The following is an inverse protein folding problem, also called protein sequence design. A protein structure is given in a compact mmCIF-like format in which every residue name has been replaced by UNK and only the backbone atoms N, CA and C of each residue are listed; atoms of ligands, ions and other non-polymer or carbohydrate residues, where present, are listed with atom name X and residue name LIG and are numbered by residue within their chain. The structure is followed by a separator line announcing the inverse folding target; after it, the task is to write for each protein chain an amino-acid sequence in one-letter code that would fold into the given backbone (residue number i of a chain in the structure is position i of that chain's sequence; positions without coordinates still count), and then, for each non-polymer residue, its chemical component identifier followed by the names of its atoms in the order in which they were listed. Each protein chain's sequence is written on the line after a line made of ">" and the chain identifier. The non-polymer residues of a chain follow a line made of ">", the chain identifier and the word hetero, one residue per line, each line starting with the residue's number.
data_IF_128555940657
#
_entry.id   IF_128555940657
#
_cell.length_a   1.000
_cell.length_b   1.000
_cell.length_c   1.000
_cell.angle_alpha   90.00
_cell.angle_beta   90.00
_cell.angle_gamma   90.00
#
_symmetry.space_group_name_H-M   'P 1'
#
loop_
_entity.id
_entity.type
_entity.pdbx_description
1 polymer ?
#
# COMPACT_ATOMS: atom_id res chain seq x y z
N UNK A 1 -17.59 -20.81 -17.58
CA UNK A 1 -16.92 -19.82 -17.72
C UNK A 1 -16.01 -18.86 -16.63
N UNK A 2 -15.32 -18.83 -15.82
CA UNK A 2 -14.80 -18.76 -14.30
C UNK A 2 -14.18 -16.92 -14.32
N UNK A 3 -15.75 -16.38 -13.92
CA UNK A 3 -15.43 -15.27 -13.43
C UNK A 3 -14.47 -14.61 -12.68
N UNK A 4 -12.90 -14.58 -13.01
CA UNK A 4 -11.87 -14.12 -12.24
C UNK A 4 -12.13 -12.48 -11.53
N UNK A 5 -13.18 -12.94 -10.80
CA UNK A 5 -13.41 -11.95 -9.47
C UNK A 5 -12.09 -12.38 -8.54
N UNK A 6 -10.90 -11.05 -8.60
CA UNK A 6 -10.13 -10.87 -8.05
C UNK A 6 -10.64 -11.40 -6.55
N UNK A 7 -10.30 -12.11 -6.13
CA UNK A 7 -10.17 -12.24 -4.55
C UNK A 7 -9.50 -11.09 -3.68
N UNK A 8 -10.27 -10.28 -3.16
CA UNK A 8 -9.82 -9.43 -1.83
C UNK A 8 -8.35 -9.12 -1.44
N UNK A 9 -7.32 -10.59 -1.34
CA UNK A 9 -6.14 -10.72 -0.89
C UNK A 9 -5.03 -10.50 -1.99
N UNK A 10 -5.83 -11.00 -3.35
CA UNK A 10 -4.87 -10.94 -4.35
C UNK A 10 -4.81 -9.36 -4.84
N UNK A 11 -6.16 -8.70 -5.14
CA UNK A 11 -5.93 -7.38 -4.83
C UNK A 11 -4.63 -6.67 -4.14
N UNK A 12 -4.93 -6.87 -3.13
CA UNK A 12 -4.04 -6.31 -2.08
C UNK A 12 -2.55 -7.04 -2.48
N UNK A 13 -2.31 -8.26 -2.63
CA UNK A 13 -0.69 -8.50 -3.56
C UNK A 13 -0.29 -7.60 -4.52
N UNK A 14 -1.32 -7.14 -5.74
CA UNK A 14 -1.16 -6.64 -6.98
C UNK A 14 -0.41 -4.93 -6.26
N UNK A 15 -1.39 -4.64 -5.14
CA UNK A 15 -1.31 -3.02 -4.55
C UNK A 15 0.44 -2.98 -3.87
N UNK A 16 0.49 -4.49 -2.82
CA UNK A 16 2.34 -4.22 -2.49
C UNK A 16 3.16 -4.31 -3.81
N UNK A 17 2.56 -5.14 -4.46
CA UNK A 17 4.14 -5.20 -5.67
C UNK A 17 3.88 -3.70 -6.61
N UNK A 18 2.64 -3.22 -6.69
CA UNK A 18 2.86 -1.52 -7.14
C UNK A 18 3.78 -0.56 -6.47
N UNK A 19 3.90 -0.61 -5.07
CA UNK A 19 4.17 0.20 -4.25
C UNK A 19 5.90 -0.01 -3.92
N UNK A 20 6.18 -1.09 -4.15
CA UNK A 20 7.72 -1.54 -4.29
C UNK A 20 8.40 -0.80 -5.56
N UNK A 21 7.18 -0.79 -6.64
CA UNK A 21 7.87 -0.47 -8.01
C UNK A 21 8.26 1.12 -8.02
N UNK A 22 6.73 1.75 -7.00
CA UNK A 22 6.84 3.14 -6.94
C UNK A 22 8.18 4.03 -6.22
N UNK A 23 8.51 3.08 -5.32
CA UNK A 23 9.79 3.52 -4.25
C UNK A 23 11.22 3.55 -5.15
N UNK A 24 11.36 2.56 -5.93
CA UNK A 24 12.58 2.73 -6.61
C UNK A 24 12.52 3.56 -7.76
N UNK A 25 11.31 4.14 -8.24
CA UNK A 25 11.33 5.31 -9.53
C UNK A 25 12.12 6.43 -8.84
N UNK A 26 11.61 7.14 -7.32
CA UNK A 26 11.94 7.81 -7.20
C UNK A 26 13.21 8.18 -6.83
N UNK A 27 14.27 7.27 -6.84
CA UNK A 27 15.73 7.27 -6.09
C UNK A 27 16.47 7.56 -7.59
N UNK A 28 15.81 6.71 -8.94
CA UNK A 28 16.02 7.06 -10.11
C UNK A 28 16.53 8.24 -10.72
N UNK A 29 15.00 9.13 -10.65
CA UNK A 29 14.81 10.39 -10.76
C UNK A 29 16.23 11.44 -10.31
N UNK A 30 16.33 11.32 -8.83
CA UNK A 30 17.19 12.40 -7.97
C UNK A 30 18.65 12.00 -8.09
N UNK A 31 19.03 10.59 -8.77
CA UNK A 31 20.40 10.62 -9.40
C UNK A 31 20.43 10.83 -10.47
N UNK A 32 19.39 11.04 -11.57
CA UNK A 32 19.23 11.71 -12.94
C UNK A 32 19.83 13.21 -12.40
N UNK A 33 18.80 13.80 -11.89
CA UNK A 33 18.46 15.31 -11.62
C UNK A 33 20.27 15.47 -11.20
N UNK A 34 20.83 15.14 -10.05
CA UNK A 34 21.86 15.28 -9.80
C UNK A 34 23.04 15.47 -10.74
N UNK A 35 23.28 13.88 -11.28
CA UNK A 35 23.94 13.92 -12.96
C UNK A 35 23.88 15.07 -13.52
N UNK A 36 22.52 15.66 -13.99
CA UNK A 36 22.12 16.31 -14.83
C UNK A 36 22.83 17.57 -14.53
N UNK A 37 22.29 18.04 -13.07
CA UNK A 37 23.10 19.33 -12.21
C UNK A 37 24.56 19.14 -12.68
N UNK A 38 25.52 18.26 -11.88
CA UNK A 38 26.98 18.35 -12.11
C UNK A 38 27.28 18.60 -13.39
N UNK A 39 26.75 18.14 -14.60
CA UNK A 39 27.04 18.20 -15.74
C UNK A 39 26.53 19.60 -16.59
N UNK A 40 25.48 20.40 -15.57
CA UNK A 40 24.90 21.70 -17.07
C UNK A 40 25.78 22.98 -15.55
N UNK A 41 26.48 22.72 -14.85
CA UNK A 41 27.64 23.38 -14.36
C UNK A 41 29.09 23.35 -14.86
N UNK A 42 29.22 22.26 -15.40
CA UNK A 42 30.57 21.65 -15.49
C UNK A 42 30.36 22.55 -16.95
N UNK A 43 29.54 22.58 -18.02
CA UNK A 43 29.53 23.30 -19.22
C UNK A 43 29.54 24.87 -19.18
N UNK A 44 28.76 25.30 -17.98
CA UNK A 44 28.38 26.85 -18.26
C UNK A 44 29.60 27.40 -17.19
N UNK A 45 30.40 26.77 -16.95
CA UNK A 45 32.08 27.00 -16.16
C UNK A 45 32.83 26.83 -17.16
N UNK A 46 32.66 25.81 -17.86
CA UNK A 46 34.26 25.50 -19.19
C UNK A 46 33.69 26.01 -20.40
N UNK A 47 32.46 26.09 -20.89
CA UNK A 47 32.20 26.01 -22.44
C UNK A 47 31.79 27.43 -22.30
N UNK A 48 31.26 28.50 -21.72
CA UNK A 48 30.79 29.72 -21.89
C UNK A 48 32.08 30.69 -21.26
N UNK A 49 32.76 30.36 -20.58
CA UNK A 49 34.02 31.19 -20.18
C UNK A 49 33.51 33.01 -19.62
N UNK A 50 32.18 32.40 -19.28
CA UNK A 50 31.57 33.61 -18.73
C UNK A 50 31.93 34.59 -17.47
N UNK A 51 31.58 35.38 -17.01
CA UNK A 51 31.66 36.36 -16.71
C UNK A 51 32.69 36.68 -15.42
N UNK A 52 34.36 36.35 -16.04
CA UNK A 52 35.99 36.49 -15.76
C UNK A 52 35.86 37.11 -14.71
N UNK A 53 35.34 38.55 -14.60
CA UNK A 53 35.14 39.83 -13.68
C UNK A 53 34.12 39.24 -12.27
N UNK A 54 32.75 38.38 -12.44
CA UNK A 54 31.89 38.59 -11.43
C UNK A 54 31.95 36.68 -11.18
N UNK A 55 31.88 36.84 -9.93
CA UNK A 55 31.56 35.30 -9.69
C UNK A 55 30.22 35.13 -9.92
N UNK A 56 29.23 34.71 -10.69
CA UNK A 56 28.29 34.74 -11.22
C UNK A 56 27.74 33.23 -10.55
N UNK A 57 29.25 31.95 -10.81
CA UNK A 57 28.86 30.87 -10.66
C UNK A 57 28.71 30.72 -9.49
N UNK A 58 29.23 31.68 -8.26
CA UNK A 58 28.69 31.07 -7.18
C UNK A 58 27.74 31.34 -6.38
N UNK A 59 26.92 32.23 -7.11
CA UNK A 59 25.37 32.61 -7.11
C UNK A 59 24.61 31.56 -7.52
N UNK A 60 25.36 31.00 -8.58
CA UNK A 60 24.16 29.60 -8.87
C UNK A 60 24.57 28.31 -8.38
N UNK A 61 25.81 28.11 -7.93
CA UNK A 61 26.54 26.53 -7.48
C UNK A 61 25.77 27.06 -5.75
N UNK A 62 25.03 27.92 -5.26
CA UNK A 62 24.40 28.43 -4.14
C UNK A 62 23.16 28.08 -4.19
N UNK A 63 22.55 28.40 -4.96
CA UNK A 63 20.96 28.03 -5.51
C UNK A 63 20.77 26.41 -5.79
N UNK A 64 21.77 26.07 -6.29
CA UNK A 64 21.43 24.97 -6.68
C UNK A 64 21.68 23.85 -5.59
N UNK A 65 22.85 24.46 -4.72
CA UNK A 65 23.06 23.85 -2.83
C UNK A 65 21.73 23.33 -2.53
N UNK A 66 21.33 24.90 -2.65
CA UNK A 66 20.07 24.71 -1.60
C UNK A 66 18.65 24.37 -1.77
N UNK A 67 18.22 24.06 -3.51
CA UNK A 67 17.41 23.03 -4.11
C UNK A 67 17.41 21.63 -3.55
N UNK A 68 19.04 21.18 -3.98
CA UNK A 68 19.53 19.68 -3.35
C UNK A 68 19.88 19.28 -2.01
N UNK A 69 19.91 20.60 -1.05
CA UNK A 69 19.56 20.20 0.21
C UNK A 69 17.85 20.20 0.56
N UNK A 70 17.26 20.98 0.42
CA UNK A 70 15.91 20.68 0.55
C UNK A 70 15.25 19.60 0.10
N UNK A 71 15.22 19.46 -1.37
CA UNK A 71 14.99 17.90 -2.13
C UNK A 71 15.33 16.76 -0.81
N UNK A 72 16.73 16.69 -0.91
CA UNK A 72 17.40 15.48 0.61
C UNK A 72 16.33 15.46 1.30
N UNK A 73 16.45 16.48 2.25
CA UNK A 73 15.93 16.42 3.33
C UNK A 73 14.29 15.94 3.54
N UNK A 74 13.25 16.87 2.48
CA UNK A 74 12.26 16.51 2.12
C UNK A 74 12.55 15.22 1.84
N UNK A 75 12.99 13.85 0.74
CA UNK A 75 13.32 12.71 0.67
C UNK A 75 13.68 11.90 1.68
N UNK A 76 14.65 11.98 2.21
CA UNK A 76 15.22 11.23 3.01
C UNK A 76 14.29 11.55 4.18
N UNK A 77 13.93 12.38 5.02
CA UNK A 77 13.36 12.77 6.05
C UNK A 77 11.88 12.66 6.35
N UNK A 78 11.12 12.46 4.92
CA UNK A 78 9.91 12.00 5.12
C UNK A 78 9.10 10.85 4.35
N UNK A 79 10.35 10.26 3.49
CA UNK A 79 9.90 9.03 2.73
C UNK A 79 10.60 7.92 3.63
N UNK A 80 11.30 7.75 4.56
CA UNK A 80 12.25 7.24 5.11
C UNK A 80 11.33 7.06 6.56
N UNK A 81 10.58 7.74 7.22
CA UNK A 81 10.22 8.09 8.99
C UNK A 81 9.16 7.68 8.54
N UNK A 82 7.84 8.02 8.38
CA UNK A 82 6.47 7.71 8.08
C UNK A 82 5.84 6.92 7.10
N UNK A 83 6.50 6.40 6.29
CA UNK A 83 5.95 4.87 5.44
C UNK A 83 5.57 3.78 5.64
N UNK A 84 6.61 3.46 6.10
CA UNK A 84 7.28 1.79 6.74
C UNK A 84 6.68 1.56 7.90
N UNK A 85 6.81 1.68 9.09
CA UNK A 85 6.86 1.75 10.27
C UNK A 85 5.52 2.15 10.47
N UNK A 86 4.70 3.06 10.22
CA UNK A 86 3.59 3.35 10.58
C UNK A 86 2.44 1.99 9.27
N UNK A 87 2.30 2.35 8.12
CA UNK A 87 1.94 1.05 7.05
C UNK A 87 1.54 -0.12 8.14
N UNK A 88 2.71 -0.47 8.11
CA UNK A 88 3.00 -1.51 8.99
C UNK A 88 2.12 -2.17 10.00
N UNK A 89 1.81 -0.96 11.10
CA UNK A 89 0.93 -0.92 12.42
C UNK A 89 -0.22 -0.58 12.01
N UNK A 90 -0.78 0.03 10.57
CA UNK A 90 -1.76 0.21 10.49
C UNK A 90 -2.74 -1.37 9.63
N UNK A 91 -1.64 -1.68 9.31
CA UNK A 91 -2.02 -3.20 8.50
C UNK A 91 -2.06 -4.08 9.26
N UNK A 92 -1.33 -4.49 10.26
CA UNK A 92 -1.79 -5.08 11.53
C UNK A 92 -2.78 -5.21 12.34
N UNK A 93 -3.36 -3.90 12.52
CA UNK A 93 -4.89 -3.46 13.40
C UNK A 93 -6.02 -3.73 11.65
N UNK A 94 -5.85 -2.94 10.93
CA UNK A 94 -7.32 -3.66 9.74
C UNK A 94 -6.86 -5.20 9.61
N UNK A 95 -6.14 -6.37 9.85
CA UNK A 95 -5.99 -7.31 9.58
C UNK A 95 -6.89 -8.29 10.93
N UNK A 96 -6.52 -7.51 11.79
CA UNK A 96 -6.53 -8.34 13.49
C UNK A 96 -8.35 -7.85 13.75
N UNK A 97 -8.90 -6.55 12.90
CA UNK A 97 -10.02 -6.59 12.60
C UNK A 97 -10.92 -7.08 12.01
N UNK A 98 -10.16 -7.60 10.76
CA UNK A 98 -11.01 -8.34 9.90
C UNK A 98 -10.69 -9.81 10.09
N UNK A 99 -10.00 -10.20 10.96
CA UNK A 99 -9.90 -11.77 11.86
C UNK A 99 -10.92 -11.91 12.37
N UNK A 100 -11.11 -11.03 13.61
CA UNK A 100 -12.61 -10.56 14.45
C UNK A 100 -13.96 -11.26 14.09
N UNK A 101 -13.93 -9.85 12.88
CA UNK A 101 -14.85 -10.15 12.00
C UNK A 101 -15.64 -11.88 11.42
N UNK A 102 -14.13 -12.45 10.92
CA UNK A 102 -14.69 -13.68 10.08
C UNK A 102 -15.25 -14.69 11.46
N UNK A 103 -14.37 -14.61 12.87
CA UNK A 103 -14.78 -15.39 13.96
C UNK A 103 -15.98 -15.25 14.38
N UNK A 104 -16.36 -14.04 14.11
CA UNK A 104 -18.14 -13.51 14.29
C UNK A 104 -18.88 -13.86 13.46
N UNK A 105 -19.31 -13.86 12.17
CA UNK A 105 -19.43 -14.52 11.31
C UNK A 105 -19.79 -16.09 10.91
N UNK A 106 -18.13 -16.90 11.05
CA UNK A 106 -18.44 -18.07 11.51
C UNK A 106 -19.71 -18.16 12.65
N UNK A 107 -18.96 -18.12 13.72
CA UNK A 107 -19.92 -18.42 15.18
C UNK A 107 -21.47 -17.65 15.06
N UNK A 108 -21.79 -17.22 13.72
CA UNK A 108 -23.09 -16.98 13.52
C UNK A 108 -23.59 -18.18 12.33
N UNK A 109 -23.01 -18.19 11.53
CA UNK A 109 -23.65 -19.11 10.49
C UNK A 109 -23.68 -20.83 11.53
N UNK A 110 -23.19 -21.18 12.09
CA UNK A 110 -22.80 -22.67 12.73
C UNK A 110 -23.86 -22.22 13.53
N UNK A 111 -24.64 -21.59 14.61
CA UNK A 111 -25.62 -21.37 15.06
C UNK A 111 -26.88 -21.70 14.19
N UNK A 112 -27.05 -20.57 13.30
CA UNK A 112 -27.93 -20.75 12.12
C UNK A 112 -28.27 -22.02 11.78
N UNK A 113 -26.84 -22.81 11.20
CA UNK A 113 -27.34 -24.48 11.04
C UNK A 113 -27.72 -25.20 12.15
N UNK A 114 -27.08 -24.67 13.04
CA UNK A 114 -28.10 -25.57 14.18
C UNK A 114 -29.05 -25.47 14.39
N UNK A 115 -29.54 -24.27 14.20
CA UNK A 115 -31.21 -23.74 14.59
C UNK A 115 -32.14 -24.99 13.50
N UNK A 116 -31.56 -24.76 12.17
CA UNK A 116 -31.61 -25.27 11.02
C UNK A 116 -32.20 -27.08 11.49
N UNK A 117 -31.26 -27.49 11.76
CA UNK A 117 -31.13 -28.87 12.25
C UNK A 117 -32.12 -29.22 13.33
N UNK A 118 -32.63 -28.59 14.02
CA UNK A 118 -33.25 -28.79 15.26
C UNK A 118 -34.30 -28.51 14.39
N UNK A 119 -34.63 -27.74 14.14
CA UNK A 119 -36.06 -27.05 13.39
C UNK A 119 -36.29 -28.40 12.70
N UNK A 120 -35.52 -28.75 11.80
CA UNK A 120 -35.86 -30.13 10.74
C UNK A 120 -35.91 -31.76 11.33
N UNK A 121 -35.62 -31.58 12.53
CA UNK A 121 -35.52 -32.65 13.28
C UNK A 121 -36.84 -32.29 13.65
N UNK A 122 -37.41 -31.62 14.31
CA UNK A 122 -38.95 -31.73 14.66
C UNK A 122 -39.67 -31.81 13.88
N UNK A 123 -39.46 -31.32 12.45
CA UNK A 123 -40.88 -31.25 11.18
C UNK A 123 -40.38 -33.05 11.14
N UNK A 124 -39.28 -33.72 11.32
CA UNK A 124 -39.34 -34.91 11.02
C UNK A 124 -40.14 -35.84 11.85
N UNK A 125 -39.72 -35.71 13.34
CA UNK A 125 -40.42 -35.89 14.65
C UNK A 125 -42.26 -35.62 14.34
N UNK A 126 -42.92 -34.44 14.19
CA UNK A 126 -43.73 -34.30 13.68
C UNK A 126 -44.26 -34.99 13.15
N UNK A 127 -43.88 -35.13 11.56
CA UNK A 127 -44.21 -36.36 10.44
C UNK A 127 -44.55 -37.15 10.79
N UNK A 128 -43.08 -37.92 11.20
CA UNK A 128 -44.17 -39.64 11.83
C UNK A 128 -45.04 -39.92 12.67
N UNK A 129 -45.25 -38.85 13.87
CA UNK A 129 -46.01 -38.91 14.81
C UNK A 129 -47.41 -38.49 14.11
N UNK A 130 -47.82 -37.63 12.76
CA UNK A 130 -49.09 -37.95 12.22
C UNK A 130 -49.05 -38.97 11.60
N UNK A 131 -48.39 -39.66 11.14
CA UNK A 131 -48.28 -41.04 9.97
C UNK A 131 -48.85 -41.61 10.70
N UNK A 132 -47.99 -41.86 12.30
CA UNK A 132 -48.94 -43.30 12.94
C UNK A 132 -50.36 -42.98 13.70
N UNK A 133 -50.60 -41.74 13.79
CA UNK A 133 -52.40 -41.96 13.84
C UNK A 133 -53.47 -42.36 13.02
N UNK A 134 -52.65 -42.12 11.63
CA UNK A 134 -53.57 -42.67 10.74
C UNK A 134 -53.79 -44.29 9.78
N UNK A 135 -52.89 -45.24 10.80
CA UNK A 135 -52.88 -46.52 10.58
C UNK A 135 -53.40 -47.14 11.36
#
# INVERSE_FOLDING_TARGET
>A
MSNTQLTPEQYELFKNAETYLKQKRLLYIHFFVFVLGCVFFFVANKILDYGVEYNWYLWLSLIWLFLWLWHAMNVFVFNRFLGKKWQDKQREQLIAAQQKKLIKMEAAVEREFELQKEQAKKELDAADTSNTRTV
#
